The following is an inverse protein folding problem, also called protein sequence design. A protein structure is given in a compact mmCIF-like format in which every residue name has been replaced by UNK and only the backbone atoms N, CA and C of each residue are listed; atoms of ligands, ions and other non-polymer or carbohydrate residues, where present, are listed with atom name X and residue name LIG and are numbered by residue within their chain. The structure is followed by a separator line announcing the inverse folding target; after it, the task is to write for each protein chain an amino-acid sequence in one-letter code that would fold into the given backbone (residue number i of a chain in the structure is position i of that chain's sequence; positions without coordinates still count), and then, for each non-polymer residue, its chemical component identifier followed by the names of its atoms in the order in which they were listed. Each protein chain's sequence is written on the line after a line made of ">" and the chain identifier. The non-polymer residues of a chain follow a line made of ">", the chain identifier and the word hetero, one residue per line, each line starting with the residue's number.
data_IF_980021491466
#
_entry.id   IF_980021491466
#
_cell.length_a   1.000
_cell.length_b   1.000
_cell.length_c   1.000
_cell.angle_alpha   90.00
_cell.angle_beta   90.00
_cell.angle_gamma   90.00
#
_symmetry.space_group_name_H-M   'P 1'
#
loop_
_entity.id
_entity.type
_entity.pdbx_description
1 polymer ?
#
# COMPACT_ATOMS: atom_id res chain seq x y z
N UNK A 1 -3.91 -10.11 -0.17
CA UNK A 1 -3.33 -9.01 -0.29
C UNK A 1 -2.87 -8.01 -1.74
N UNK A 2 -2.47 -7.25 -1.95
CA UNK A 2 -1.67 -6.59 -3.58
C UNK A 2 -0.12 -5.88 -2.34
N UNK A 3 0.75 -5.99 -3.59
CA UNK A 3 1.96 -4.70 -3.95
C UNK A 3 1.71 -4.05 -4.65
N UNK A 4 2.52 -2.63 -3.81
CA UNK A 4 2.97 -1.28 -4.55
C UNK A 4 3.93 -1.12 -4.19
N UNK A 5 4.64 -0.45 -5.29
CA UNK A 5 6.03 0.53 -5.22
C UNK A 5 5.86 1.74 -4.55
N UNK A 6 6.92 1.72 -3.52
CA UNK A 6 6.40 2.33 -2.56
C UNK A 6 6.56 4.02 -2.81
N UNK A 7 7.43 4.09 -3.96
CA UNK A 7 7.54 5.25 -4.46
C UNK A 7 6.41 6.31 -5.77
N UNK A 8 5.85 4.69 -5.77
CA UNK A 8 4.27 5.72 -5.98
C UNK A 8 3.26 5.46 -5.03
N UNK A 9 2.88 5.04 -3.82
CA UNK A 9 2.23 4.93 -2.80
C UNK A 9 2.53 6.48 -2.29
N UNK A 10 3.87 6.54 -2.06
CA UNK A 10 4.13 7.36 -0.78
C UNK A 10 3.78 8.96 -1.15
N UNK A 11 3.92 9.60 -2.83
CA UNK A 11 3.05 10.76 -3.24
C UNK A 11 1.22 10.88 -2.50
N UNK A 12 0.99 9.71 -3.10
CA UNK A 12 -0.81 9.62 -2.87
C UNK A 12 -0.89 9.67 -1.18
N UNK A 13 0.17 9.38 -0.46
CA UNK A 13 -0.15 9.69 1.22
C UNK A 13 0.33 11.14 1.22
N UNK A 14 0.99 12.09 0.60
CA UNK A 14 1.27 13.26 1.12
C UNK A 14 -0.01 14.22 0.07
N UNK A 15 -0.35 13.74 -0.65
CA UNK A 15 -1.86 14.50 -1.30
C UNK A 15 -3.21 13.95 -0.64
N UNK A 16 -2.92 13.24 0.07
CA UNK A 16 -4.72 13.04 0.44
C UNK A 16 -4.08 12.31 1.59
N UNK A 17 -4.76 13.49 2.68
CA UNK A 17 -4.07 13.35 4.61
C UNK A 17 -5.10 12.12 5.13
N UNK A 18 -6.26 11.98 4.58
CA UNK A 18 -6.64 11.19 5.00
C UNK A 18 -6.66 9.44 4.72
N UNK A 19 -6.13 9.44 3.47
CA UNK A 19 -5.20 7.97 3.18
C UNK A 19 -4.21 8.23 4.12
N UNK A 20 -3.24 9.02 4.72
CA UNK A 20 -2.10 8.80 4.90
C UNK A 20 -2.71 8.25 6.75
N UNK A 21 -3.32 8.77 7.25
CA UNK A 21 -4.17 8.03 8.23
C UNK A 21 -4.56 7.11 8.09
N UNK A 22 -5.45 6.49 7.52
CA UNK A 22 -5.92 5.21 7.51
C UNK A 22 -4.81 4.39 7.10
N UNK A 23 -3.75 4.42 6.34
CA UNK A 23 -2.47 3.96 5.88
C UNK A 23 -1.53 3.73 7.70
N UNK A 24 -1.83 4.45 8.44
CA UNK A 24 -1.19 4.59 9.56
C UNK A 24 -1.85 3.31 10.49
N UNK A 25 -2.71 3.64 10.29
CA UNK A 25 -3.89 2.59 11.74
C UNK A 25 -3.70 1.13 10.61
N UNK A 26 -3.80 0.67 9.50
CA UNK A 26 -3.21 -0.37 9.23
C UNK A 26 -2.22 -0.63 9.05
N UNK A 27 -0.98 0.07 9.28
CA UNK A 27 0.03 0.33 9.50
C UNK A 27 0.94 -0.82 11.05
N UNK A 28 0.01 -0.07 12.27
CA UNK A 28 0.07 -0.19 13.66
C UNK A 28 -1.09 -1.67 13.83
N UNK A 29 -2.01 -1.94 12.70
CA UNK A 29 -2.57 -3.38 12.97
C UNK A 29 -1.66 -3.94 12.30
N UNK A 30 -0.59 -3.73 11.65
CA UNK A 30 0.08 -5.32 11.10
C UNK A 30 -0.49 -5.36 9.79
N UNK A 31 -1.34 -5.21 9.24
CA UNK A 31 -1.91 -4.88 7.66
C UNK A 31 -1.18 -4.22 6.38
N UNK A 32 0.29 -3.94 6.88
CA UNK A 32 1.52 -3.56 6.00
C UNK A 32 2.61 -4.31 5.62
N UNK A 33 3.22 -4.91 5.32
CA UNK A 33 4.29 -5.30 4.70
C UNK A 33 5.07 -4.36 4.20
N UNK A 34 6.50 -4.35 4.48
CA UNK A 34 7.86 -3.35 3.62
C UNK A 34 8.13 -4.56 3.15
N UNK A 35 8.33 -4.46 2.02
CA UNK A 35 9.03 -5.66 0.78
C UNK A 35 10.38 -4.59 0.44
N UNK A 36 11.77 -5.34 -0.12
CA UNK A 36 12.62 -4.93 -1.10
C UNK A 36 12.56 -6.05 -1.93
N UNK A 37 12.60 -5.94 -3.16
CA UNK A 37 12.97 -7.10 -4.42
C UNK A 37 13.54 -6.27 -5.80
N UNK A 38 14.96 -6.65 -6.20
CA UNK A 38 15.45 -6.50 -6.89
C UNK A 38 15.83 -4.68 -6.87
N UNK A 39 16.71 -4.71 -5.46
CA UNK A 39 16.90 -3.01 -5.11
C UNK A 39 15.62 -1.99 -4.92
N UNK A 40 14.60 -2.32 -5.11
CA UNK A 40 12.83 -1.35 -5.33
C UNK A 40 12.69 -2.00 -4.07
N UNK A 41 11.94 -0.86 -3.24
CA UNK A 41 11.05 -1.10 -2.30
C UNK A 41 9.30 -0.98 -2.36
N UNK A 42 8.96 -2.03 -2.18
CA UNK A 42 7.78 -2.30 -2.16
C UNK A 42 6.80 -1.90 -0.70
N UNK A 43 5.27 -1.68 -0.70
CA UNK A 43 4.73 -2.26 0.33
C UNK A 43 3.79 -3.37 0.16
N UNK A 44 3.41 -4.34 0.77
CA UNK A 44 2.15 -5.47 0.79
C UNK A 44 1.09 -4.75 1.58
N UNK A 45 -0.18 -4.48 0.84
CA UNK A 45 -1.15 -3.75 1.95
C UNK A 45 -2.43 -5.29 1.76
N UNK A 46 -2.88 -5.48 3.04
CA UNK A 46 -4.07 -6.34 3.54
C UNK A 46 -5.02 -5.93 3.44
N UNK A 47 -5.03 -4.93 3.86
CA UNK A 47 -6.33 -3.87 4.39
C UNK A 47 -7.35 -3.90 3.16
N UNK A 48 -8.24 -4.31 2.70
CA UNK A 48 -9.45 -4.70 1.67
C UNK A 48 -9.82 -2.84 1.19
N UNK A 49 -9.79 -2.15 2.50
CA UNK A 49 -10.10 -0.28 1.93
C UNK A 49 -9.24 0.17 1.68
N UNK A 50 -7.70 0.44 1.93
CA UNK A 50 -6.83 1.02 1.30
C UNK A 50 -6.70 0.13 -0.19
N UNK A 51 -6.60 -1.06 -0.24
CA UNK A 51 -6.42 -1.24 -1.69
C UNK A 51 -7.68 -0.76 -2.83
N UNK A 52 -8.89 -1.23 -2.20
CA UNK A 52 -10.12 -0.19 -2.72
C UNK A 52 -9.97 1.59 -3.08
N UNK A 53 -9.51 1.83 -2.59
CA UNK A 53 -8.82 3.76 -2.13
C UNK A 53 -7.65 3.67 -3.00
N UNK A 54 -6.93 2.68 -2.96
CA UNK A 54 -5.41 2.97 -3.64
C UNK A 54 -5.86 2.78 -5.68
N UNK A 55 -6.84 1.67 -5.61
CA UNK A 55 -7.47 1.15 -7.15
C UNK A 55 -7.79 2.50 -7.27
N UNK A 56 -9.43 3.34 -7.00
CA UNK A 56 -9.92 4.15 -6.61
C UNK A 56 -8.64 5.83 -7.49
N UNK A 57 -7.81 5.79 -6.48
CA UNK A 57 -7.27 6.64 -6.85
C UNK A 57 -5.79 6.36 -8.54
N UNK A 58 -6.20 5.15 -9.30
CA UNK A 58 -5.23 4.70 -10.31
C UNK A 58 -4.26 3.93 -10.18
N UNK A 59 -3.87 3.35 -9.10
CA UNK A 59 -3.05 2.28 -8.09
C UNK A 59 -3.46 1.70 -7.86
N UNK A 60 -3.52 0.72 -8.47
CA UNK A 60 -3.91 -0.58 -8.62
C UNK A 60 -3.45 -1.96 -7.67
N UNK A 61 -2.13 -2.40 -8.10
CA UNK A 61 -1.25 -2.98 -7.14
C UNK A 61 -1.17 -4.33 -7.96
N UNK A 62 0.36 -4.58 -7.24
CA UNK A 62 0.32 -6.26 -8.23
C UNK A 62 -0.70 -7.49 -6.92
N UNK A 63 -1.06 -8.35 -7.66
CA UNK A 63 -1.58 -9.70 -6.99
C UNK A 63 0.13 -10.16 -6.31
N UNK A 64 -0.29 -10.65 -4.72
CA UNK A 64 0.80 -11.37 -3.97
C UNK A 64 -0.07 -12.74 -3.93
N UNK A 65 0.96 -13.69 -4.22
CA UNK A 65 0.54 -15.17 -3.57
C UNK A 65 0.75 -14.93 -2.56
N UNK A 66 0.18 -15.79 -1.48
CA UNK A 66 0.54 -16.81 -0.24
C UNK A 66 1.44 -17.29 -0.43
N UNK A 67 2.76 -17.74 -0.17
CA UNK A 67 3.63 -19.19 -0.86
C UNK A 67 3.02 -19.77 0.75
#
# INVERSE_FOLDING_TARGET
>A
MRRYPAHKVTPLLVQYPDLMEAWKEAAKAGLLRAESQDGRNYVVVEDPSLIARLKALGLEGEPVKEA
#
